data_IF_759342367970
#
_entry.id   IF_759342367970
#
_cell.length_a   1.000
_cell.length_b   1.000
_cell.length_c   1.000
_cell.angle_alpha   90.00
_cell.angle_beta   90.00
_cell.angle_gamma   90.00
#
_symmetry.space_group_name_H-M   'P 1'
#
loop_
_entity.id
_entity.type
_entity.pdbx_description
1 polymer ?
#
# COMPACT_ATOMS: atom_id res chain seq x y z
N UNK A 1 -15.57 11.12 -0.04
CA UNK A 1 -14.40 10.85 0.86
C UNK A 1 -13.80 12.45 1.33
N UNK A 2 -13.37 12.43 2.17
CA UNK A 2 -12.45 13.90 2.70
C UNK A 2 -10.79 14.25 1.73
N UNK A 3 -10.40 13.17 1.58
CA UNK A 3 -9.03 12.95 0.72
C UNK A 3 -9.01 11.69 0.03
N UNK A 4 -8.60 12.23 -1.59
CA UNK A 4 -8.24 11.25 -2.56
C UNK A 4 -7.12 11.17 -3.10
N UNK A 5 -6.85 9.75 -2.51
CA UNK A 5 -5.05 9.58 -2.02
C UNK A 5 -4.48 8.35 -3.04
N UNK A 6 -3.38 8.56 -2.78
CA UNK A 6 -2.60 7.36 -3.65
C UNK A 6 -1.50 6.91 -3.24
N UNK A 7 -1.23 5.72 -3.19
CA UNK A 7 0.06 5.07 -2.39
C UNK A 7 1.52 5.67 -3.46
N UNK A 8 2.37 6.24 -3.14
CA UNK A 8 3.58 6.48 -3.45
C UNK A 8 5.03 5.57 -3.16
N UNK A 9 5.22 4.65 -3.71
CA UNK A 9 6.26 3.61 -3.37
C UNK A 9 7.59 4.58 -3.40
N UNK A 10 8.53 4.42 -2.57
CA UNK A 10 10.35 4.81 -2.28
C UNK A 10 11.02 4.09 -2.47
N UNK A 11 10.28 2.82 -2.39
CA UNK A 11 11.11 1.63 -2.67
C UNK A 11 10.92 1.20 -0.74
N UNK A 12 10.57 -0.32 -1.06
CA UNK A 12 10.42 -1.85 -0.23
C UNK A 12 11.69 -1.86 0.45
N UNK A 13 12.33 -1.99 1.52
CA UNK A 13 13.91 -2.76 2.18
C UNK A 13 13.73 -4.42 2.36
N UNK A 14 14.47 -5.02 1.98
CA UNK A 14 14.61 -6.70 2.52
C UNK A 14 16.22 -6.62 1.74
N UNK A 15 16.64 -6.98 3.21
CA UNK A 15 18.18 -7.62 3.24
C UNK A 15 19.37 -6.46 2.84
N UNK A 16 19.00 -5.24 2.60
CA UNK A 16 19.73 -3.47 2.60
C UNK A 16 19.18 -3.56 1.15
N UNK A 17 18.35 -4.18 0.00
CA UNK A 17 18.64 -4.14 -0.83
C UNK A 17 16.86 -3.08 -1.18
N UNK A 18 16.84 -2.61 -2.17
CA UNK A 18 15.34 -1.83 -2.60
C UNK A 18 14.77 -2.01 -3.81
N UNK A 19 13.62 -2.17 -3.36
CA UNK A 19 12.62 -2.76 -4.57
C UNK A 19 12.70 -1.63 -5.74
N UNK A 20 13.28 -0.26 -5.36
CA UNK A 20 12.99 0.63 -5.85
C UNK A 20 14.25 1.27 -6.01
N UNK A 21 15.21 0.47 -7.58
CA UNK A 21 17.00 1.04 -7.43
C UNK A 21 16.78 2.51 -7.82
N UNK A 22 16.30 3.00 -8.72
CA UNK A 22 16.70 4.61 -8.80
C UNK A 22 15.74 5.36 -8.41
N UNK A 23 16.05 6.59 -7.50
CA UNK A 23 15.00 7.17 -6.72
C UNK A 23 15.64 8.30 -7.24
N UNK A 24 15.54 9.25 -8.49
CA UNK A 24 16.08 10.38 -8.56
C UNK A 24 14.91 11.28 -7.95
N UNK A 25 15.51 12.72 -7.13
CA UNK A 25 14.70 13.58 -6.71
C UNK A 25 14.22 14.28 -7.96
N UNK A 26 14.25 14.52 -8.86
CA UNK A 26 13.63 15.28 -9.96
C UNK A 26 12.56 14.67 -10.58
N UNK A 27 12.60 13.36 -10.70
CA UNK A 27 11.34 12.33 -10.86
C UNK A 27 10.61 12.77 -9.97
N UNK A 28 10.67 12.33 -8.74
CA UNK A 28 9.21 11.99 -7.26
C UNK A 28 9.12 13.58 -7.35
N UNK A 29 9.73 14.93 -7.64
CA UNK A 29 8.66 15.77 -7.71
C UNK A 29 8.06 16.09 -8.93
N UNK A 30 8.43 15.91 -9.80
CA UNK A 30 7.63 15.30 -11.19
C UNK A 30 6.50 14.21 -11.32
N UNK A 31 6.49 13.63 -10.89
CA UNK A 31 5.81 12.28 -10.57
C UNK A 31 4.26 13.19 -9.39
N UNK A 32 4.85 13.63 -8.16
CA UNK A 32 3.65 13.99 -7.22
C UNK A 32 2.95 15.19 -7.68
N UNK A 33 3.78 16.33 -8.39
CA UNK A 33 3.22 17.03 -9.34
C UNK A 33 2.51 16.49 -9.83
N UNK A 34 2.05 15.40 -11.16
CA UNK A 34 1.10 14.51 -11.84
C UNK A 34 0.46 13.92 -11.01
N UNK A 35 0.36 14.01 -9.86
CA UNK A 35 -0.26 13.41 -8.45
C UNK A 35 -1.59 14.22 -8.22
N UNK A 36 -1.05 15.63 -7.99
CA UNK A 36 -1.66 16.58 -7.45
C UNK A 36 -2.70 16.91 -8.70
N UNK A 37 -2.09 17.34 -9.71
CA UNK A 37 -2.54 18.04 -11.04
C UNK A 37 -3.27 17.47 -12.00
N UNK A 38 -3.15 15.66 -12.18
CA UNK A 38 -3.53 15.45 -13.50
C UNK A 38 -4.34 14.47 -12.48
N UNK A 39 -3.69 13.98 -11.51
CA UNK A 39 -4.83 12.57 -10.93
C UNK A 39 -5.76 13.23 -10.01
N UNK A 40 -5.75 14.63 -9.87
CA UNK A 40 -6.17 15.25 -9.25
C UNK A 40 -6.60 14.81 -7.05
N UNK A 41 -5.91 14.09 -6.87
CA UNK A 41 -5.49 13.92 -5.25
C UNK A 41 -5.10 14.62 -4.72
N UNK A 42 -5.23 14.69 -3.66
CA UNK A 42 -5.66 15.69 -2.33
C UNK A 42 -4.62 15.29 -1.32
N UNK A 43 -4.38 13.76 -1.18
CA UNK A 43 -3.40 13.24 0.05
C UNK A 43 -2.48 12.42 -0.79
N UNK A 44 -1.26 11.85 -0.18
CA UNK A 44 -0.73 10.82 -1.00
C UNK A 44 -0.30 9.73 0.26
N UNK A 45 0.07 8.83 -0.03
CA UNK A 45 0.28 7.48 1.36
C UNK A 45 1.61 7.48 0.79
N UNK A 46 3.15 8.24 0.96
CA UNK A 46 4.58 7.79 0.63
C UNK A 46 4.82 6.63 1.72
N UNK A 47 5.41 5.13 0.92
CA UNK A 47 5.28 4.08 1.39
C UNK A 47 6.96 3.81 1.01
N UNK A 48 7.47 3.23 1.99
CA UNK A 48 9.02 1.96 1.97
C UNK A 48 9.58 2.18 3.47
N UNK A 49 10.60 1.63 2.88
CA UNK A 49 11.92 1.08 3.93
C UNK A 49 12.76 2.28 4.32
N UNK A 50 13.34 2.82 3.60
CA UNK A 50 14.16 3.91 3.76
C UNK A 50 13.45 5.27 3.76
N UNK A 51 14.28 5.59 5.41
CA UNK A 51 13.60 6.77 6.12
C UNK A 51 13.75 8.27 5.49
N UNK A 52 15.22 8.02 4.94
CA UNK A 52 15.62 9.35 4.12
C UNK A 52 14.69 9.28 2.89
N UNK A 53 13.97 8.31 1.92
CA UNK A 53 13.98 8.94 0.44
C UNK A 53 11.88 9.20 1.43
N UNK A 54 11.65 8.58 2.69
CA UNK A 54 10.64 8.51 2.95
C UNK A 54 10.30 10.15 2.97
N UNK A 55 11.64 10.69 3.85
CA UNK A 55 11.33 12.04 4.12
C UNK A 55 11.64 13.13 2.80
N UNK A 56 11.63 12.64 2.28
CA UNK A 56 12.43 13.37 0.90
C UNK A 56 10.93 13.66 -0.14
N UNK A 57 10.25 12.00 -0.49
CA UNK A 57 8.81 12.19 -1.09
C UNK A 57 7.96 13.13 -0.15
N UNK A 58 7.80 12.91 1.16
CA UNK A 58 6.83 13.59 2.12
C UNK A 58 7.11 15.39 1.94
N UNK A 59 8.40 15.63 2.19
CA UNK A 59 8.44 16.92 1.72
C UNK A 59 7.99 17.75 0.51
N UNK A 60 8.50 16.66 -0.78
CA UNK A 60 7.81 17.31 -2.16
C UNK A 60 6.32 16.92 -2.03
N UNK A 61 5.98 16.32 -1.43
CA UNK A 61 4.28 16.26 -1.38
C UNK A 61 3.77 17.55 -0.47
N UNK A 62 4.46 17.67 0.63
CA UNK A 62 3.82 18.77 1.71
C UNK A 62 4.35 20.26 1.06
N UNK A 63 5.21 20.54 -0.08
CA UNK A 63 5.58 22.09 -1.13
C UNK A 63 4.57 21.53 -1.96
N UNK A 64 3.83 20.73 -2.41
CA UNK A 64 2.82 20.95 -3.30
C UNK A 64 1.74 20.57 -2.55
N UNK A 65 1.46 21.04 -1.34
CA UNK A 65 0.33 21.13 -0.51
C UNK A 65 -0.90 19.74 -0.46
N UNK A 66 -0.41 18.77 -1.18
CA UNK A 66 -0.79 17.66 -0.47
C UNK A 66 -0.53 17.15 0.67
N UNK A 67 -1.89 16.71 1.55
CA UNK A 67 -1.80 16.04 2.57
C UNK A 67 -1.10 14.60 2.38
N UNK A 68 0.06 14.14 3.79
CA UNK A 68 1.26 13.52 3.74
C UNK A 68 0.59 12.82 4.47
N UNK A 69 0.37 10.82 4.33
CA UNK A 69 0.56 9.81 4.81
C UNK A 69 1.91 9.43 5.15
N UNK A 70 2.76 9.85 5.86
CA UNK A 70 4.05 9.11 6.36
C UNK A 70 3.91 7.55 6.67
N UNK A 71 4.27 6.69 6.05
CA UNK A 71 3.75 5.40 5.86
C UNK A 71 5.29 4.40 5.97
N UNK A 72 6.12 4.46 6.98
CA UNK A 72 7.26 3.71 6.84
C UNK A 72 6.36 2.20 7.16
N UNK A 73 7.31 0.78 5.99
CA UNK A 73 6.57 0.04 5.61
C UNK A 73 7.57 -0.94 5.97
N UNK A 74 7.61 -2.01 7.16
CA UNK A 74 8.77 -2.79 7.78
C UNK A 74 8.89 -3.61 6.96
N UNK A 75 9.82 -4.13 6.55
CA UNK A 75 9.97 -5.72 6.24
C UNK A 75 11.29 -6.37 6.86
N UNK A 76 10.15 -7.47 7.31
CA UNK A 76 11.57 -8.61 8.19
C UNK A 76 12.83 -8.20 9.09
N UNK A 77 11.42 -7.10 9.69
CA UNK A 77 12.15 -6.54 11.22
C UNK A 77 11.83 -7.17 11.68
N UNK A 78 12.32 -7.54 13.74
CA UNK A 78 12.23 -8.12 14.45
C UNK A 78 11.16 -6.30 14.92
N UNK A 79 10.73 -6.68 16.38
CA UNK A 79 10.60 -5.91 17.17
C UNK A 79 10.94 -4.71 17.71
N UNK A 80 12.48 -4.49 17.96
CA UNK A 80 13.51 -3.41 18.32
C UNK A 80 13.82 -2.82 17.04
N UNK A 81 13.99 -3.46 16.28
CA UNK A 81 14.25 -2.83 14.57
C UNK A 81 13.08 -1.89 14.31
N UNK A 82 11.64 -2.88 14.17
CA UNK A 82 10.80 -1.93 13.95
C UNK A 82 10.19 -0.48 14.27
N UNK A 83 10.62 -0.50 16.09
CA UNK A 83 9.95 0.38 16.80
C UNK A 83 11.13 1.30 16.89
N UNK A 84 12.97 0.76 16.37
CA UNK A 84 13.56 2.18 15.82
C UNK A 84 13.27 2.55 14.74
N UNK A 85 12.64 1.73 13.67
CA UNK A 85 12.58 2.71 12.56
C UNK A 85 11.09 3.88 12.98
N UNK A 86 10.38 3.45 13.50
CA UNK A 86 9.19 3.81 13.41
C UNK A 86 9.06 5.53 14.09
N UNK A 87 10.35 4.82 15.15
CA UNK A 87 10.81 6.52 16.21
C UNK A 87 11.59 7.60 15.15
N UNK A 88 12.74 6.86 14.05
CA UNK A 88 13.23 8.04 13.40
C UNK A 88 12.37 8.32 12.04
N UNK A 89 11.20 7.77 11.82
CA UNK A 89 10.35 8.19 11.14
C UNK A 89 9.28 9.21 11.72
N UNK A 90 9.00 9.22 13.24
CA UNK A 90 8.36 10.11 13.45
C UNK A 90 8.80 11.21 13.64
N UNK A 91 10.24 11.50 14.51
CA UNK A 91 10.90 12.44 14.38
C UNK A 91 11.19 12.69 12.85
N UNK A 92 11.29 12.68 12.05
CA UNK A 92 11.10 13.04 10.14
C UNK A 92 10.04 13.53 9.96
N UNK A 93 8.37 12.91 9.97
CA UNK A 93 7.30 13.36 9.80
C UNK A 93 7.19 14.05 10.88
N UNK A 94 7.52 14.77 12.12
CA UNK A 94 7.41 15.43 12.47
C UNK A 94 8.09 17.00 12.05
N UNK A 95 9.14 17.32 11.64
CA UNK A 95 9.89 17.84 10.54
C UNK A 95 8.43 18.45 9.60
N UNK A 96 8.45 17.44 8.51
CA UNK A 96 7.54 17.78 7.55
C UNK A 96 6.15 18.23 8.44
N UNK A 97 5.46 18.21 9.10
CA UNK A 97 4.65 18.48 9.58
C UNK A 97 5.04 20.06 10.44
N UNK A 98 6.03 20.32 11.03
CA UNK A 98 7.17 21.86 11.36
C UNK A 98 6.69 22.81 10.68
N UNK A 99 7.09 22.27 9.54
CA UNK A 99 6.79 23.30 7.87
C UNK A 99 5.37 24.06 7.79
N UNK A 100 4.42 23.25 8.12
CA UNK A 100 3.05 23.64 8.37
C UNK A 100 2.17 22.88 7.43
N UNK A 101 2.70 21.33 7.21
CA UNK A 101 1.89 20.32 6.13
C UNK A 101 0.93 19.45 6.82
N UNK A 102 0.10 19.29 6.70
CA UNK A 102 -0.99 18.19 7.47
C UNK A 102 -0.28 16.92 6.80
N UNK A 103 0.04 16.36 7.95
CA UNK A 103 0.61 14.95 7.89
C UNK A 103 -0.35 14.14 9.18
N UNK A 104 -0.36 12.61 8.68
CA UNK A 104 -0.75 11.47 9.33
C UNK A 104 -0.16 10.31 9.33
N UNK A 105 0.46 10.17 10.02
CA UNK A 105 1.76 8.90 10.72
C UNK A 105 1.07 7.70 10.62
N UNK A 106 1.64 6.87 9.47
CA UNK A 106 1.19 5.00 9.22
C UNK A 106 1.92 4.24 10.56
N UNK A 107 1.71 4.04 11.45
CA UNK A 107 2.44 3.44 12.68
C UNK A 107 2.70 1.93 11.89
N UNK A 108 3.29 1.66 10.60
CA UNK A 108 3.55 0.21 10.15
C UNK A 108 2.27 -0.05 9.32
N UNK A 109 2.45 -1.66 8.61
CA UNK A 109 1.58 -1.71 7.97
C UNK A 109 1.65 -3.54 8.17
N UNK A 110 0.68 -4.17 8.04
CA UNK A 110 0.18 -5.58 8.00
C UNK A 110 1.25 -6.68 8.89
N UNK A 111 1.90 -5.77 9.81
CA UNK A 111 2.89 -6.15 10.91
C UNK A 111 2.99 -7.75 11.59
N UNK A 112 1.68 -8.23 11.17
CA UNK A 112 1.60 -9.82 11.84
C UNK A 112 2.30 -10.39 10.29
N UNK A 113 2.18 -10.34 9.33
CA UNK A 113 2.72 -11.26 8.11
C UNK A 113 3.93 -10.31 7.33
N UNK A 114 4.35 -9.44 7.71
CA UNK A 114 5.27 -8.40 6.97
C UNK A 114 7.30 -8.64 8.08
N UNK A 115 6.75 -8.74 9.61
CA UNK A 115 7.49 -8.86 10.05
C UNK A 115 7.52 -10.05 10.74
N UNK A 116 8.86 -10.15 11.78
CA UNK A 116 9.54 -11.65 12.29
C UNK A 116 8.62 -11.47 13.86
N UNK A 117 8.43 -12.65 14.18
CA UNK A 117 8.16 -13.12 15.46
C UNK A 117 6.84 -12.95 16.25
N UNK A 118 5.95 -12.28 15.45
CA UNK A 118 4.53 -12.34 15.50
C UNK A 118 3.62 -13.63 14.73
N UNK A 119 4.02 -13.59 13.91
CA UNK A 119 3.61 -15.52 13.27
C UNK A 119 4.78 -16.70 13.40
N UNK A 120 4.81 -17.59 13.26
CA UNK A 120 5.96 -18.94 12.82
C UNK A 120 5.90 -18.57 11.74
N UNK A 121 7.10 -18.86 10.77
CA UNK A 121 8.06 -18.59 9.94
C UNK A 121 9.34 -17.71 9.64
N UNK A 122 10.00 -17.87 9.11
CA UNK A 122 10.78 -17.25 8.63
C UNK A 122 10.97 -16.27 7.46
N UNK A 123 9.85 -16.23 6.62
CA UNK A 123 10.05 -15.28 5.59
C UNK A 123 8.32 -15.07 5.38
N UNK A 124 7.96 -13.80 4.60
CA UNK A 124 6.57 -13.59 4.27
C UNK A 124 5.60 -15.11 4.07
N UNK A 125 6.50 -15.58 3.02
CA UNK A 125 5.56 -16.58 3.05
C UNK A 125 5.33 -17.54 3.66
N UNK A 126 5.93 -18.28 4.78
CA UNK A 126 6.15 -18.80 5.69
C UNK A 126 4.84 -18.76 6.69
N UNK A 127 4.64 -17.55 6.66
CA UNK A 127 4.07 -16.60 7.73
C UNK A 127 2.42 -16.26 6.91
N UNK A 128 2.24 -16.16 5.82
CA UNK A 128 1.61 -16.47 4.68
C UNK A 128 0.29 -17.76 4.88
N UNK A 129 1.50 -18.83 4.41
CA UNK A 129 1.12 -20.17 4.51
C UNK A 129 0.35 -20.68 5.71
N UNK A 130 0.72 -19.80 7.12
CA UNK A 130 0.14 -20.31 8.15
C UNK A 130 -1.22 -19.35 8.31
N UNK A 131 -1.43 -18.45 8.24
CA UNK A 131 -2.71 -18.23 8.10
C UNK A 131 -4.02 -18.64 6.96
N UNK A 132 -3.50 -19.39 5.98
CA UNK A 132 -3.81 -19.68 4.59
C UNK A 132 -4.12 -21.16 4.36
N UNK A 133 -3.55 -21.94 5.31
CA UNK A 133 -3.67 -23.32 5.17
C UNK A 133 -4.98 -23.56 6.00
N UNK A 134 -5.75 -24.73 4.74
CA UNK A 134 -7.07 -25.06 4.37
C UNK A 134 -7.33 -26.50 6.17
N UNK A 135 -5.71 -26.43 6.18
CA UNK A 135 -6.16 -27.72 7.60
C UNK A 135 -6.04 -27.13 8.78
N UNK A 136 -5.41 -26.48 8.87
CA UNK A 136 -5.53 -25.30 10.29
C UNK A 136 -6.63 -24.42 10.09
N UNK A 137 -7.93 -24.74 9.43
CA UNK A 137 -8.81 -24.13 9.63
C UNK A 137 -9.69 -23.51 11.09
N UNK A 138 -9.77 -24.98 11.90
CA UNK A 138 -10.54 -25.12 12.50
C UNK A 138 -9.55 -24.20 14.42
N UNK A 139 -8.38 -24.17 13.86
CA UNK A 139 -7.54 -23.27 14.89
C UNK A 139 -7.46 -22.16 14.76
N UNK A 140 -7.86 -21.77 13.45
CA UNK A 140 -7.91 -20.16 12.90
C UNK A 140 -8.11 -19.17 14.04
N UNK A 141 -9.51 -19.59 14.54
CA UNK A 141 -10.25 -18.38 16.12
C UNK A 141 -8.88 -18.49 16.99
N UNK A 142 -8.33 -19.39 17.33
CA UNK A 142 -7.63 -18.96 18.45
C UNK A 142 -5.80 -18.97 18.35
N UNK A 143 -5.73 -18.96 17.09
CA UNK A 143 -4.34 -18.56 15.77
C UNK A 143 -4.73 -17.06 15.91
N UNK A 144 -5.70 -16.29 15.55
CA UNK A 144 -6.42 -15.24 15.10
C UNK A 144 -6.04 -14.04 16.63
N UNK A 145 -6.60 -14.68 17.46
CA UNK A 145 -6.67 -14.30 19.15
C UNK A 145 -5.39 -13.73 19.41
N UNK A 146 -4.56 -14.89 19.26
CA UNK A 146 -3.38 -14.72 19.72
C UNK A 146 -2.39 -14.02 18.93
N UNK A 147 -2.62 -14.04 17.71
CA UNK A 147 -1.51 -12.94 16.74
C UNK A 147 -2.04 -11.27 17.24
N UNK A 148 -3.68 -11.09 17.16
CA UNK A 148 -4.16 -10.15 17.73
C UNK A 148 -3.49 -9.26 18.87
N UNK A 149 -3.56 -10.41 20.41
CA UNK A 149 -3.27 -9.57 20.99
C UNK A 149 -1.52 -9.74 21.18
N UNK A 150 -0.41 -10.00 20.37
CA UNK A 150 0.75 -9.80 19.82
C UNK A 150 1.08 -8.45 19.21
N UNK A 151 -0.10 -8.59 18.12
CA UNK A 151 0.10 -7.42 17.43
C UNK A 151 -0.19 -6.59 18.29
N UNK A 152 -1.38 -6.42 18.89
CA UNK A 152 -1.99 -4.77 20.26
C UNK A 152 -0.88 -4.97 20.64
N UNK A 153 0.17 -5.80 21.26
CA UNK A 153 1.04 -4.98 22.50
C UNK A 153 2.20 -4.49 21.53
N UNK A 154 2.72 -5.07 20.55
CA UNK A 154 3.38 -4.10 19.38
C UNK A 154 3.19 -2.47 19.28
N UNK A 155 1.91 -3.16 18.76
CA UNK A 155 1.13 -1.16 18.78
C UNK A 155 0.98 -0.40 19.64
N UNK A 156 0.89 -0.92 20.70
CA UNK A 156 0.78 -0.33 22.25
C UNK A 156 2.20 0.70 22.40
N UNK A 157 3.47 -0.14 21.93
CA UNK A 157 4.32 0.26 22.25
C UNK A 157 4.77 0.92 21.11
N UNK A 158 4.80 1.04 20.09
CA UNK A 158 4.62 1.66 18.77
C UNK A 158 4.11 2.96 18.85
N UNK A 159 2.81 3.49 19.56
CA UNK A 159 2.02 4.31 19.27
C UNK A 159 2.94 5.83 20.55
N UNK A 160 2.78 4.79 21.84
CA UNK A 160 3.57 5.67 23.00
C UNK A 160 4.85 6.19 22.51
N UNK A 161 5.75 5.35 21.47
CA UNK A 161 6.84 5.94 21.31
C UNK A 161 6.51 7.10 19.94
N UNK A 162 5.67 6.88 18.55
CA UNK A 162 5.14 7.96 17.90
C UNK A 162 4.83 8.97 18.29
N UNK A 163 4.01 9.26 19.70
CA UNK A 163 3.54 9.87 20.26
C UNK A 163 4.11 11.08 21.03
N UNK A 164 5.57 10.53 21.28
CA UNK A 164 6.27 11.52 22.32
C UNK A 164 7.58 12.37 21.02
N UNK A 165 7.44 11.74 19.90
CA UNK A 165 7.89 12.21 18.86
C UNK A 165 6.91 13.40 17.76
N UNK A 166 6.05 12.89 17.47
CA UNK A 166 5.09 13.56 16.40
C UNK A 166 3.98 13.77 16.99
N UNK A 167 3.50 15.21 16.98
CA UNK A 167 2.23 15.96 17.15
C UNK A 167 1.13 15.93 16.11
N UNK A 168 0.90 15.20 15.30
CA UNK A 168 0.19 14.64 14.29
C UNK A 168 -0.97 13.70 14.56
N UNK A 169 -1.76 13.38 13.59
CA UNK A 169 -2.53 12.40 13.76
C UNK A 169 -2.03 10.85 13.84
N UNK A 170 -2.24 9.57 14.33
CA UNK A 170 -1.64 8.64 13.84
C UNK A 170 -3.04 7.87 14.15
N UNK A 171 -2.05 6.76 12.37
CA UNK A 171 -3.18 5.39 12.36
C UNK A 171 -2.11 4.06 12.19
N UNK A 172 -3.01 3.22 11.87
CA UNK A 172 -1.88 1.96 11.64
C UNK A 172 -2.97 0.94 9.60
N UNK A 173 -2.02 0.33 9.27
CA UNK A 173 -2.46 -0.35 8.08
C UNK A 173 -2.81 -1.77 8.05
N UNK A 174 -3.92 -1.72 8.80
CA UNK A 174 -4.39 -3.37 9.34
C UNK A 174 -4.58 -4.43 8.09
N UNK A 175 -4.28 -5.65 7.83
CA UNK A 175 -5.55 -6.34 7.63
C UNK A 175 -6.71 -6.92 8.45
N UNK A 176 -7.68 -7.37 8.09
CA UNK A 176 -8.39 -7.55 8.29
C UNK A 176 -8.51 -8.22 9.52
N UNK A 177 -7.74 -9.31 9.67
CA UNK A 177 -7.35 -10.14 10.55
C UNK A 177 -6.47 -10.24 11.68
N UNK A 178 -5.99 -8.79 12.03
CA UNK A 178 -5.10 -8.26 13.07
C UNK A 178 -5.96 -7.89 14.44
N UNK A 179 -7.36 -7.96 13.71
CA UNK A 179 -8.04 -7.26 15.15
C UNK A 179 -7.60 -5.77 15.71
N UNK A 180 -7.04 -5.11 15.23
CA UNK A 180 -6.87 -4.38 15.72
C UNK A 180 -7.44 -3.04 17.43
N UNK A 181 -6.90 -2.94 18.00
CA UNK A 181 -7.27 -1.85 19.19
C UNK A 181 -7.31 -0.30 18.48
N UNK A 182 -8.12 0.11 18.02
CA UNK A 182 -8.16 1.10 17.50
C UNK A 182 -8.57 2.33 18.48
N UNK A 183 -8.47 2.27 19.73
CA UNK A 183 -8.62 3.27 20.93
C UNK A 183 -7.45 3.96 20.85
N UNK A 184 -6.14 3.27 20.11
CA UNK A 184 -5.06 3.82 20.46
C UNK A 184 -4.65 4.88 19.62
N UNK A 185 -6.00 4.85 18.33
CA UNK A 185 -5.26 5.76 17.12
C UNK A 185 -6.31 6.33 17.02
N UNK A 186 -6.19 7.64 16.10
CA UNK A 186 -7.03 8.27 15.61
C UNK A 186 -7.91 8.33 14.90
N UNK A 187 -7.37 6.88 13.73
CA UNK A 187 -8.04 6.85 12.31
C UNK A 187 -8.18 5.32 12.48
N UNK A 188 -9.19 5.05 11.79
CA UNK A 188 -8.94 3.19 11.55
C UNK A 188 -8.24 3.34 10.32
N UNK A 189 -7.05 2.48 9.76
CA UNK A 189 -6.77 2.01 8.82
C UNK A 189 -6.97 0.67 8.60
N UNK A 190 -7.53 0.44 7.03
CA UNK A 190 -7.58 -1.10 6.82
C UNK A 190 -6.88 -1.35 5.49
N UNK A 191 -6.54 -1.88 4.94
CA UNK A 191 -6.26 -2.34 3.80
C UNK A 191 -7.22 -3.56 3.44
N UNK A 192 -7.97 -3.10 2.50
CA UNK A 192 -9.16 -3.46 2.43
C UNK A 192 -9.54 -3.75 0.97
N UNK A 193 -9.26 -5.18 0.11
CA UNK A 193 -9.64 -5.76 -0.97
C UNK A 193 -10.73 -5.96 -1.26
N UNK A 194 -11.26 -6.42 -2.57
CA UNK A 194 -12.65 -6.90 -2.65
C UNK A 194 -12.18 -8.45 -3.77
N UNK A 195 -12.74 -9.46 -2.71
CA UNK A 195 -12.77 -10.67 -4.02
C UNK A 195 -14.15 -10.84 -4.24
N UNK A 196 -13.69 -12.45 -5.28
CA UNK A 196 -15.23 -13.10 -5.29
C UNK A 196 -15.74 -13.69 -4.10
N UNK A 197 -15.33 -13.84 -3.46
CA UNK A 197 -16.39 -14.75 -2.35
C UNK A 197 -16.46 -13.69 -1.19
N UNK A 198 -16.14 -12.31 -1.32
CA UNK A 198 -16.61 -11.35 -0.37
C UNK A 198 -17.61 -10.12 -1.23
N UNK A 199 -17.62 -10.49 -2.41
CA UNK A 199 -18.17 -9.38 -2.96
C UNK A 199 -19.76 -9.38 -2.30
N UNK A 200 -20.30 -10.15 -2.38
CA UNK A 200 -21.91 -9.89 -2.03
C UNK A 200 -21.80 -9.11 -0.48
N UNK A 201 -20.90 -8.98 0.45
CA UNK A 201 -20.55 -8.62 1.56
C UNK A 201 -19.97 -7.55 1.48
N UNK A 202 -19.12 -6.72 0.75
CA UNK A 202 -18.48 -6.17 1.23
C UNK A 202 -18.86 -4.52 1.57
N UNK A 203 -19.67 -4.44 0.66
CA UNK A 203 -20.45 -3.06 0.74
C UNK A 203 -20.84 -2.77 2.53
N UNK A 204 -21.66 -3.81 2.83
CA UNK A 204 -22.13 -4.17 4.10
C UNK A 204 -20.70 -4.31 5.14
N UNK A 205 -19.61 -4.70 4.78
CA UNK A 205 -18.32 -4.51 5.70
C UNK A 205 -17.85 -3.19 5.81
N UNK A 206 -18.46 -2.44 4.67
CA UNK A 206 -17.34 -1.07 5.03
C UNK A 206 -18.20 -0.29 5.83
N UNK A 207 -19.68 -0.47 5.16
CA UNK A 207 -20.46 0.25 6.52
C UNK A 207 -20.04 -0.17 7.70
N UNK A 208 -19.98 -1.24 8.35
CA UNK A 208 -19.76 -1.42 9.44
C UNK A 208 -18.54 -1.40 10.18
N UNK A 209 -17.42 -0.64 8.86
CA UNK A 209 -16.18 0.21 9.89
C UNK A 209 -16.32 1.24 9.97
N UNK A 210 -17.55 2.11 8.74
CA UNK A 210 -17.51 3.68 9.19
C UNK A 210 -18.66 3.74 10.25
N UNK A 211 -19.30 2.89 10.84
CA UNK A 211 -20.41 2.89 11.74
C UNK A 211 -19.29 2.74 12.96
N UNK A 212 -18.42 2.67 12.93
CA UNK A 212 -17.83 2.48 15.11
C UNK A 212 -17.46 3.91 15.38
N UNK A 213 -17.88 4.83 14.42
CA UNK A 213 -17.55 6.23 15.16
C UNK A 213 -16.35 6.91 14.93
N UNK A 214 -15.31 6.64 14.50
CA UNK A 214 -13.80 7.14 14.29
C UNK A 214 -13.93 6.88 12.31
N UNK A 215 -13.16 8.08 12.35
CA UNK A 215 -12.72 8.22 10.65
C UNK A 215 -12.21 7.32 10.44
N UNK A 216 -12.55 6.52 8.96
CA UNK A 216 -12.12 4.97 8.30
C UNK A 216 -11.41 5.67 7.27
N UNK A 217 -9.87 5.17 7.28
CA UNK A 217 -9.50 4.96 6.24
C UNK A 217 -9.38 4.06 5.27
N UNK A 218 -9.01 3.49 3.95
CA UNK A 218 -8.51 2.47 3.57
C UNK A 218 -7.51 2.59 3.24
N UNK A 219 -6.62 2.15 3.75
CA UNK A 219 -4.87 2.82 3.44
C UNK A 219 -4.23 2.16 2.28
N UNK A 220 -4.96 0.84 1.59
CA UNK A 220 -4.93 0.51 0.50
C UNK A 220 -6.28 -0.21 -0.02
N UNK A 221 -6.05 -0.38 -1.51
CA UNK A 221 -7.23 -0.67 -2.11
C UNK A 221 -6.55 -0.91 -3.99
N UNK A 222 -6.81 -1.97 -4.61
CA UNK A 222 -5.93 -1.61 -5.85
C UNK A 222 -6.40 -3.56 -6.07
N UNK A 223 -6.48 -3.90 -7.54
CA UNK A 223 -5.77 -4.95 -8.08
C UNK A 223 -4.90 -4.78 -9.34
N UNK A 224 -4.59 -6.09 -10.10
CA UNK A 224 -3.30 -6.16 -11.02
C UNK A 224 -4.13 -6.16 -12.33
N UNK A 225 -3.52 -6.14 -13.44
CA UNK A 225 -4.34 -5.78 -14.81
C UNK A 225 -4.42 -6.78 -15.91
N UNK A 226 -4.56 -7.77 -15.52
CA UNK A 226 -4.74 -9.02 -16.15
C UNK A 226 -6.66 -9.35 -15.90
N UNK A 227 -6.71 -10.57 -16.86
CA UNK A 227 -8.31 -10.71 -17.14
C UNK A 227 -8.06 -11.99 -15.22
N UNK A 228 -9.27 -11.55 -14.86
CA UNK A 228 -9.78 -11.78 -13.45
C UNK A 228 -9.10 -11.33 -12.43
N UNK A 229 -8.21 -10.56 -12.21
CA UNK A 229 -7.01 -9.80 -11.07
C UNK A 229 -7.87 -9.56 -9.55
N UNK A 230 -9.13 -8.68 -10.45
CA UNK A 230 -10.14 -8.25 -9.22
C UNK A 230 -10.99 -9.16 -8.70
N UNK A 231 -11.21 -10.59 -9.03
CA UNK A 231 -11.81 -11.64 -8.18
C UNK A 231 -10.73 -12.17 -7.13
N UNK A 232 -9.77 -11.90 -7.36
CA UNK A 232 -8.47 -12.53 -6.36
C UNK A 232 -8.49 -11.83 -5.41
N UNK A 233 -8.77 -10.54 -5.27
CA UNK A 233 -8.49 -9.30 -3.95
C UNK A 233 -7.21 -9.08 -3.91
N UNK A 234 -6.93 -9.52 -2.17
CA UNK A 234 -5.28 -9.15 -2.33
C UNK A 234 -4.52 -9.92 -2.59
N UNK A 235 -4.98 -11.35 -3.00
CA UNK A 235 -4.01 -12.03 -3.85
C UNK A 235 -3.64 -11.95 -5.52
N UNK A 236 -4.15 -10.78 -6.03
CA UNK A 236 -3.90 -10.53 -7.22
C UNK A 236 -2.51 -11.03 -7.31
N UNK A 237 -1.77 -10.24 -6.88
CA UNK A 237 0.22 -10.59 -7.33
C UNK A 237 0.59 -12.05 -6.91
N UNK A 238 -0.52 -12.97 -6.51
CA UNK A 238 0.01 -14.49 -6.65
C UNK A 238 -0.21 -15.08 -7.91
N UNK A 239 0.66 -14.64 -9.05
CA UNK A 239 1.21 -15.15 -10.45
C UNK A 239 2.45 -15.14 -10.78
N UNK A 240 3.18 -14.58 -9.55
CA UNK A 240 4.45 -14.16 -9.56
C UNK A 240 5.49 -15.30 -9.15
N UNK A 241 6.16 -15.34 -9.89
CA UNK A 241 7.89 -16.52 -9.21
C UNK A 241 8.91 -15.98 -8.72
N UNK A 242 9.28 -16.06 -8.05
CA UNK A 242 10.29 -15.16 -6.97
C UNK A 242 11.43 -15.99 -7.18
N UNK A 243 12.69 -15.64 -7.32
CA UNK A 243 13.83 -16.39 -6.95
C UNK A 243 14.33 -16.22 -5.71
N UNK A 244 14.64 -17.38 -5.21
CA UNK A 244 14.55 -18.27 -4.13
C UNK A 244 15.88 -17.64 -3.19
N UNK A 245 16.86 -16.58 -3.55
CA UNK A 245 18.34 -16.32 -3.34
C UNK A 245 18.65 -14.86 -2.93
N UNK A 246 17.44 -14.13 -4.29
CA UNK A 246 17.53 -12.97 -3.87
C UNK A 246 15.83 -12.18 -3.50
N UNK A 247 15.33 -13.15 -3.43
CA UNK A 247 13.69 -12.68 -3.43
C UNK A 247 12.86 -11.67 -4.40
N UNK A 248 14.16 -11.43 -5.45
CA UNK A 248 13.64 -10.78 -6.64
C UNK A 248 12.07 -11.15 -7.36
N UNK A 249 11.38 -10.41 -8.08
CA UNK A 249 10.22 -11.42 -9.04
C UNK A 249 11.04 -11.71 -10.00
N UNK A 250 10.97 -12.64 -10.40
CA UNK A 250 11.75 -13.57 -11.78
C UNK A 250 10.79 -13.35 -12.90
N UNK A 251 9.37 -14.49 -13.09
CA UNK A 251 8.69 -13.69 -13.97
C UNK A 251 7.02 -14.50 -13.46
N UNK A 252 6.38 -14.15 -14.40
CA UNK A 252 4.90 -14.94 -14.29
C UNK A 252 4.80 -16.41 -14.34
N UNK A 253 4.01 -16.98 -13.66
CA UNK A 253 3.92 -18.56 -13.06
C UNK A 253 3.18 -18.98 -14.52
N UNK A 254 2.54 -18.24 -15.34
CA UNK A 254 1.79 -18.59 -16.58
C UNK A 254 1.44 -17.36 -17.26
N UNK A 255 0.59 -17.99 -18.82
CA UNK A 255 0.35 -16.63 -19.31
C UNK A 255 -0.72 -16.10 -19.74
N UNK A 256 -0.74 -14.79 -18.89
CA UNK A 256 -2.22 -14.15 -18.64
C UNK A 256 -2.68 -13.10 -19.85
N UNK A 257 -3.94 -12.72 -19.79
CA UNK A 257 -4.15 -11.71 -20.75
C UNK A 257 -4.68 -10.63 -19.83
N UNK A 258 -3.82 -9.50 -20.71
CA UNK A 258 -4.20 -8.06 -19.89
C UNK A 258 -5.44 -7.50 -20.60
N UNK A 259 -5.77 -6.77 -19.24
CA UNK A 259 -7.23 -5.94 -19.27
C UNK A 259 -6.94 -4.93 -18.10
N UNK A 260 -6.43 -3.99 -19.04
CA UNK A 260 -6.04 -2.60 -17.62
C UNK A 260 -7.72 -2.09 -17.48
N UNK A 261 -8.85 -2.17 -18.94
CA UNK A 261 -10.06 -1.85 -18.58
C UNK A 261 -11.15 -2.46 -17.01
N UNK A 262 -10.24 -4.12 -17.04
CA UNK A 262 -10.82 -4.29 -16.15
C UNK A 262 -10.50 -4.32 -14.74
N UNK A 263 -8.73 -3.43 -14.50
CA UNK A 263 -8.11 -2.81 -13.23
C UNK A 263 -8.86 -1.59 -13.28
N UNK A 264 -9.45 -0.74 -14.12
CA UNK A 264 -9.73 0.60 -13.96
C UNK A 264 -11.26 0.04 -13.30
N UNK A 265 -12.10 -0.50 -13.99
CA UNK A 265 -13.56 -0.88 -13.65
C UNK A 265 -13.43 -1.28 -12.03
N UNK A 266 -12.53 -1.84 -11.63
CA UNK A 266 -12.34 -2.53 -10.06
C UNK A 266 -12.31 -1.34 -9.41
N UNK A 267 -11.44 -0.15 -9.62
CA UNK A 267 -11.38 0.87 -8.90
C UNK A 267 -12.29 1.93 -8.91
N UNK A 268 -13.19 1.85 -9.82
CA UNK A 268 -14.37 2.64 -9.61
C UNK A 268 -15.22 2.00 -9.04
N UNK A 269 -15.27 0.61 -8.98
CA UNK A 269 -16.36 0.20 -8.81
C UNK A 269 -16.37 0.14 -7.01
N UNK A 270 -15.22 0.35 -5.98
CA UNK A 270 -14.73 0.34 -4.62
C UNK A 270 -14.51 1.68 -4.42
N UNK A 271 -14.18 3.04 -5.13
CA UNK A 271 -14.38 4.11 -5.29
C UNK A 271 -16.01 4.64 -4.47
N UNK A 272 -16.73 3.98 -5.67
CA UNK A 272 -18.12 4.63 -5.48
C UNK A 272 -18.66 3.69 -4.25
N UNK A 273 -18.00 2.70 -3.84
CA UNK A 273 -18.74 2.05 -2.16
C UNK A 273 -18.18 2.70 -0.98
N UNK A 274 -16.87 3.34 -1.45
CA UNK A 274 -16.31 3.90 -0.32
C UNK A 274 -17.04 5.52 -0.01
N UNK A 275 -17.31 6.30 -1.05
CA UNK A 275 -18.25 7.59 -1.08
C UNK A 275 -19.15 7.56 -0.54
N UNK A 276 -20.28 6.23 -0.94
CA UNK A 276 -21.52 6.15 -0.74
C UNK A 276 -21.41 5.65 0.78
N UNK A 277 -20.73 5.01 1.62
CA UNK A 277 -20.69 4.42 2.38
C UNK A 277 -20.05 5.41 3.63
N UNK A 278 -19.64 6.02 3.04
CA UNK A 278 -18.71 7.46 4.41
C UNK A 278 -17.19 7.34 4.71
N UNK A 279 -16.64 6.13 4.12
CA UNK A 279 -15.09 6.03 4.08
C UNK A 279 -14.64 7.93 4.52
N UNK A 280 -13.62 8.17 4.78
CA UNK A 280 -13.39 9.63 5.34
C UNK A 280 -11.77 9.80 4.30
N UNK A 281 -11.09 8.86 4.12
CA UNK A 281 -9.90 8.51 3.30
C UNK A 281 -9.51 7.45 2.61
N UNK A 282 -9.10 7.39 0.88
CA UNK A 282 -8.55 6.55 0.27
C UNK A 282 -7.46 6.38 -0.23
N UNK A 283 -6.61 5.18 -0.65
CA UNK A 283 -5.48 5.45 -1.05
C UNK A 283 -5.49 3.88 -1.95
N UNK A 284 -5.54 4.45 -3.31
CA UNK A 284 -5.25 3.36 -4.50
C UNK A 284 -3.81 3.18 -4.43
N UNK A 285 -3.78 1.99 -4.45
CA UNK A 285 -1.88 0.85 -4.20
C UNK A 285 -1.97 0.45 -5.56
N UNK A 286 -1.19 0.84 -6.49
CA UNK A 286 -0.16 1.97 -6.23
C UNK A 286 -0.10 2.89 -7.64
N UNK A 287 0.90 3.75 -7.35
CA UNK A 287 0.98 4.87 -8.49
C UNK A 287 2.10 3.69 -9.59
N UNK A 288 3.08 3.09 -9.05
CA UNK A 288 3.95 2.86 -9.89
C UNK A 288 4.95 1.73 -8.85
N UNK A 289 5.28 0.47 -9.71
CA UNK A 289 5.44 -0.73 -9.14
C UNK A 289 7.11 -1.00 -9.98
N UNK A 290 7.94 -0.20 -9.66
CA UNK A 290 9.77 -0.06 -10.29
C UNK A 290 10.09 -1.90 -10.86
N UNK A 291 10.15 -2.63 -9.75
CA UNK A 291 10.11 -3.91 -10.05
C UNK A 291 9.55 -4.89 -11.01
N UNK A 292 8.39 -4.11 -11.31
CA UNK A 292 7.62 -5.24 -11.87
C UNK A 292 7.59 -4.54 -13.51
N UNK A 293 8.60 -4.48 -14.27
CA UNK A 293 8.79 -3.51 -15.42
C UNK A 293 7.50 -4.34 -16.50
N UNK A 294 7.08 -3.53 -17.42
CA UNK A 294 5.84 -3.70 -18.82
C UNK A 294 7.18 -4.37 -20.01
N UNK A 295 7.19 -5.43 -20.48
CA UNK A 295 7.79 -5.91 -21.46
C UNK A 295 6.82 -7.25 -22.04
N UNK A 296 6.00 -6.12 -22.83
CA UNK A 296 5.29 -6.53 -24.09
C UNK A 296 5.70 -7.70 -25.19
N UNK A 297 7.06 -7.50 -25.68
CA UNK A 297 7.57 -8.15 -27.06
C UNK A 297 8.34 -9.06 -26.75
N UNK A 298 8.55 -9.69 -25.52
CA UNK A 298 9.22 -10.70 -25.31
C UNK A 298 8.73 -11.88 -24.83
N UNK A 299 9.22 -13.07 -23.93
CA UNK A 299 7.98 -13.61 -23.53
C UNK A 299 7.36 -13.10 -22.83
N UNK A 300 5.85 -14.07 -22.83
CA UNK A 300 4.84 -13.19 -22.17
C UNK A 300 5.02 -13.24 -21.12
N UNK A 301 5.98 -13.95 -20.15
CA UNK A 301 6.11 -14.60 -18.79
C UNK A 301 6.92 -13.59 -18.05
N UNK A 302 7.73 -12.78 -18.97
CA UNK A 302 8.52 -11.87 -18.74
C UNK A 302 7.84 -10.11 -18.19
N UNK A 303 6.73 -10.26 -18.87
CA UNK A 303 5.58 -8.99 -18.49
C UNK A 303 5.12 -9.11 -17.56
N UNK A 304 5.81 -8.45 -16.12
CA UNK A 304 5.83 -8.68 -15.25
C UNK A 304 4.68 -7.56 -14.47
N UNK A 305 4.90 -6.41 -15.28
CA UNK A 305 3.50 -5.22 -15.24
C UNK A 305 2.22 -6.13 -15.33
N UNK A 306 1.74 -7.51 -16.28
CA UNK A 306 0.50 -7.61 -15.77
C UNK A 306 -0.05 -7.72 -14.21
N UNK A 307 1.00 -8.63 -13.50
CA UNK A 307 0.84 -8.70 -11.97
C UNK A 307 0.73 -7.57 -11.17
N UNK A 308 1.03 -6.10 -11.80
CA UNK A 308 1.75 -4.99 -10.88
C UNK A 308 0.06 -4.87 -10.21
N UNK A 309 -0.42 -3.99 -9.73
CA UNK A 309 -1.28 -3.10 -9.02
C UNK A 309 -1.08 -1.61 -9.29
N UNK A 310 0.05 -1.37 -10.25
CA UNK A 310 0.35 0.02 -10.78
C UNK A 310 -0.94 0.35 -11.65
N UNK A 311 -1.02 1.97 -11.19
CA UNK A 311 -1.90 2.59 -12.50
C UNK A 311 -1.34 3.13 -13.65
N UNK A 312 0.09 2.83 -13.55
CA UNK A 312 1.21 3.27 -14.44
C UNK A 312 2.04 1.61 -14.92
N UNK A 313 2.83 1.86 -16.07
CA UNK A 313 3.45 0.67 -16.83
C UNK A 313 4.39 1.16 -17.08
N UNK A 314 5.68 0.62 -16.48
CA UNK A 314 6.80 1.32 -15.81
C UNK A 314 7.50 0.11 -16.92
N UNK A 315 8.69 1.21 -17.68
CA UNK A 315 8.87 0.84 -19.14
C UNK A 315 10.40 0.95 -19.06
N UNK A 316 10.87 -0.26 -19.66
CA UNK A 316 12.46 -0.60 -19.50
C UNK A 316 13.57 0.36 -20.63
N UNK A 317 14.41 1.18 -20.63
CA UNK A 317 15.51 1.69 -21.28
C UNK A 317 14.63 2.92 -22.32
N UNK A 318 13.23 3.43 -21.89
CA UNK A 318 12.66 4.05 -22.89
C UNK A 318 11.55 4.90 -21.84
N UNK A 319 11.31 6.15 -22.39
CA UNK A 319 10.32 7.42 -21.68
C UNK A 319 8.89 6.75 -22.16
N UNK A 320 7.99 7.45 -21.37
CA UNK A 320 6.39 7.23 -21.73
C UNK A 320 6.71 8.33 -22.77
N UNK A 321 5.16 8.19 -23.34
CA UNK A 321 4.54 9.05 -24.80
C UNK A 321 3.96 9.87 -24.08
N UNK A 322 3.15 9.94 -22.87
CA UNK A 322 2.27 10.80 -22.21
C UNK A 322 3.08 11.87 -21.88
N UNK A 323 4.32 11.55 -20.71
CA UNK A 323 4.75 12.51 -19.89
C UNK A 323 5.95 11.77 -20.27
N UNK A 324 6.95 12.71 -21.30
CA UNK A 324 8.36 12.82 -22.03
C UNK A 324 9.31 12.87 -20.54
N UNK A 325 9.84 11.90 -20.86
CA UNK A 325 11.09 12.24 -19.36
C UNK A 325 10.95 11.46 -17.92
N UNK A 326 9.87 10.43 -18.54
CA UNK A 326 9.48 9.80 -16.87
C UNK A 326 9.52 8.24 -17.84
N UNK A 327 10.07 7.07 -16.89
CA UNK A 327 10.18 6.46 -17.46
C UNK A 327 9.03 5.05 -17.05
N UNK A 328 7.42 5.53 -17.42
CA UNK A 328 6.18 5.06 -17.30
C UNK A 328 5.62 5.86 -18.02
N UNK A 329 4.69 4.94 -18.53
CA UNK A 329 2.82 5.52 -19.29
C UNK A 329 1.76 4.43 -18.45
N UNK A 330 0.73 6.05 -18.41
CA UNK A 330 -0.69 5.64 -17.88
C UNK A 330 -1.13 4.34 -18.32
N UNK A 331 -1.77 3.41 -17.27
CA UNK A 331 -2.75 2.66 -17.66
C UNK A 331 -4.07 3.07 -17.73
N UNK A 332 -5.19 2.59 -17.82
CA UNK A 332 -6.33 3.12 -18.02
C UNK A 332 -6.75 3.32 -17.01
N UNK A 333 -6.90 2.59 -15.78
CA UNK A 333 -6.77 2.90 -14.42
C UNK A 333 -6.28 4.40 -13.90
N UNK A 334 -5.30 4.86 -14.62
CA UNK A 334 -4.79 6.54 -14.67
C UNK A 334 -5.97 7.31 -14.37
N UNK A 335 -6.18 7.22 -15.72
CA UNK A 335 -7.81 7.78 -16.23
C UNK A 335 -8.92 7.80 -15.31
N UNK A 336 -9.26 6.64 -15.08
CA UNK A 336 -10.25 6.41 -14.24
C UNK A 336 -10.23 6.62 -12.61
N UNK A 337 -8.81 7.16 -11.87
CA UNK A 337 -8.61 8.06 -11.17
C UNK A 337 -9.39 8.96 -11.21
N UNK A 338 -8.51 9.79 -12.60
CA UNK A 338 -8.53 11.43 -12.28
C UNK A 338 -9.81 11.93 -12.72
N UNK A 339 -10.67 10.74 -13.16
CA UNK A 339 -11.85 11.10 -13.85
C UNK A 339 -12.95 11.31 -12.43
N UNK A 340 -12.61 10.42 -11.21
CA UNK A 340 -13.17 9.78 -9.94
C UNK A 340 -12.96 11.03 -9.51
N UNK A 341 -11.78 11.19 -8.98
CA UNK A 341 -11.40 12.30 -8.08
C UNK A 341 -11.52 13.71 -8.53
N UNK A 342 -11.84 14.18 -9.74
CA UNK A 342 -12.29 15.47 -10.29
C UNK A 342 -13.63 15.73 -9.54
N UNK A 343 -15.04 14.88 -9.45
CA UNK A 343 -16.24 15.11 -9.46
C UNK A 343 -16.25 16.05 -7.88
#
# INVERSE_FOLDING_TARGET
MRAHGITYDTGFLRDGTSSREHFHPDVVKRELAIIRDDLHCTAVRVTGGDPERLELAATYAADLGLEVWFSPYPLELDTGELLALLADCAERAERVRQRGAEVVFVAGAELSVMNRGLLPGDTENDRLRVLLDPDERDRLPELVSELSARVNDVLRRAVALVRARFGGRVTYASIPLERVDWALFDIVGVDLYRSAEVAGQFRAGVRGLVAQGKPVAITEFGTAAYRGAGDRGARCMEIVEYDSDSGEPARLDGEYVRDEQGQAAYLRELLEVFDAEGVDSAFAFLFALESFPHRPDGDPRDDLDLASPGIVRVLDDRCGDTYPGLPWEPKAAFTALAEHYRR
#
